data_IF_505884688346
#
_entry.id   IF_505884688346
#
_cell.length_a   1.000
_cell.length_b   1.000
_cell.length_c   1.000
_cell.angle_alpha   90.00
_cell.angle_beta   90.00
_cell.angle_gamma   90.00
#
_symmetry.space_group_name_H-M   'P 1'
#
loop_
_entity.id
_entity.type
_entity.pdbx_description
1 polymer ?
#
# COMPACT_ATOMS: atom_id res chain seq x y z
N UNK A 1 -38.29 -0.19 -34.22
CA UNK A 1 -38.02 1.01 -34.15
C UNK A 1 -38.43 1.30 -32.92
N UNK A 2 -38.06 1.86 -31.72
CA UNK A 2 -37.51 3.63 -31.31
C UNK A 2 -38.70 3.94 -31.18
N UNK A 3 -38.99 4.43 -30.08
CA UNK A 3 -38.13 5.50 -29.21
C UNK A 3 -38.58 4.97 -27.72
N UNK A 4 -38.38 5.75 -26.47
CA UNK A 4 -37.58 6.37 -26.14
C UNK A 4 -37.23 6.56 -24.81
N UNK A 5 -36.56 6.94 -23.61
CA UNK A 5 -36.56 7.41 -22.40
C UNK A 5 -36.62 8.83 -22.45
N UNK A 6 -36.66 9.57 -21.28
CA UNK A 6 -36.28 10.29 -20.23
C UNK A 6 -36.42 9.30 -19.18
N UNK A 7 -34.60 9.55 -18.02
CA UNK A 7 -33.55 11.04 -18.25
C UNK A 7 -33.96 11.11 -16.98
N UNK A 8 -33.49 10.51 -15.46
CA UNK A 8 -33.24 11.08 -14.54
C UNK A 8 -31.61 10.68 -14.31
N UNK A 9 -30.47 11.37 -14.69
CA UNK A 9 -29.22 11.38 -14.43
C UNK A 9 -28.90 13.00 -13.05
N UNK A 10 -29.28 11.80 -11.84
CA UNK A 10 -28.66 12.56 -10.87
C UNK A 10 -27.48 12.41 -10.47
N UNK A 11 -26.34 13.41 -11.50
CA UNK A 11 -25.13 13.85 -11.05
C UNK A 11 -25.05 14.48 -9.75
N UNK A 12 -24.36 13.54 -8.74
CA UNK A 12 -24.03 13.37 -7.25
C UNK A 12 -22.79 13.16 -7.21
N UNK A 13 -22.05 14.53 -7.66
CA UNK A 13 -20.43 14.79 -7.32
C UNK A 13 -20.56 15.46 -5.73
N UNK A 14 -19.97 14.18 -5.13
CA UNK A 14 -19.55 14.56 -3.87
C UNK A 14 -17.99 14.28 -3.56
N UNK A 15 -17.43 15.25 -3.14
CA UNK A 15 -16.41 15.13 -3.00
C UNK A 15 -16.06 14.33 -0.92
N UNK A 16 -14.65 13.84 -0.89
CA UNK A 16 -13.97 13.60 0.58
C UNK A 16 -15.09 12.58 1.13
N UNK A 17 -13.82 12.08 2.51
CA UNK A 17 -13.01 10.84 2.45
C UNK A 17 -13.59 9.85 3.04
N UNK A 18 -14.90 9.53 3.35
CA UNK A 18 -15.17 8.49 4.64
C UNK A 18 -15.54 7.67 3.82
N UNK A 19 -14.89 6.14 3.73
CA UNK A 19 -15.04 4.34 3.66
C UNK A 19 -15.86 4.41 4.46
N UNK A 20 -17.49 4.49 5.09
CA UNK A 20 -18.16 3.87 6.09
C UNK A 20 -18.80 2.25 5.27
N UNK A 21 -18.19 1.33 5.86
CA UNK A 21 -18.88 0.00 5.22
C UNK A 21 -20.03 -0.61 5.84
N UNK A 22 -21.34 -0.15 5.04
CA UNK A 22 -22.45 -0.89 5.09
C UNK A 22 -23.00 -2.23 5.31
N UNK A 23 -23.34 -2.27 6.83
CA UNK A 23 -23.71 -3.98 7.28
C UNK A 23 -25.36 -3.27 7.51
N UNK A 24 -26.13 -3.84 6.22
CA UNK A 24 -27.55 -3.86 6.48
C UNK A 24 -28.16 -4.79 6.81
N UNK A 25 -29.04 -4.66 8.17
CA UNK A 25 -29.99 -5.99 8.93
C UNK A 25 -31.47 -5.06 8.76
N UNK A 26 -32.06 -5.92 8.21
CA UNK A 26 -33.45 -5.13 8.22
C UNK A 26 -34.15 -5.38 9.98
N UNK A 27 -34.29 -4.47 10.56
CA UNK A 27 -35.91 -4.52 10.94
C UNK A 27 -35.62 -2.91 11.40
N UNK A 28 -36.47 -1.59 10.80
CA UNK A 28 -36.41 -0.56 11.26
C UNK A 28 -35.92 0.29 12.50
N UNK A 29 -34.33 0.02 12.54
CA UNK A 29 -33.60 0.90 14.07
C UNK A 29 -32.56 1.10 13.06
N UNK A 30 -31.84 2.03 12.87
CA UNK A 30 -30.71 2.44 12.03
C UNK A 30 -29.78 2.77 13.45
N UNK A 31 -29.51 1.49 13.92
CA UNK A 31 -28.49 1.95 15.17
C UNK A 31 -27.37 1.60 13.98
N UNK A 32 -26.53 3.32 14.39
CA UNK A 32 -25.24 3.46 13.69
C UNK A 32 -24.11 3.37 14.63
N UNK A 33 -23.95 2.27 14.81
CA UNK A 33 -22.65 1.98 15.92
C UNK A 33 -21.68 2.40 14.60
N UNK A 34 -21.13 4.10 15.02
CA UNK A 34 -19.53 4.36 14.76
C UNK A 34 -18.85 3.52 15.48
N UNK A 35 -18.78 2.58 14.86
CA UNK A 35 -16.76 2.21 15.67
C UNK A 35 -16.23 3.52 14.80
N UNK A 36 -16.08 4.43 16.08
CA UNK A 36 -14.81 5.09 16.07
C UNK A 36 -13.13 4.61 15.84
N UNK A 37 -13.00 4.97 14.23
CA UNK A 37 -11.59 5.28 13.51
C UNK A 37 -10.51 5.81 14.99
N UNK A 38 -9.76 4.61 15.58
CA UNK A 38 -9.15 5.08 16.58
C UNK A 38 -7.97 6.29 15.60
N UNK A 39 -8.10 6.69 16.63
CA UNK A 39 -6.62 8.15 16.69
C UNK A 39 -5.64 7.78 15.18
N UNK A 40 -5.00 6.27 15.85
CA UNK A 40 -3.91 5.61 15.05
C UNK A 40 -3.91 5.17 14.05
N UNK A 41 -5.74 4.67 13.77
CA UNK A 41 -6.12 4.14 12.54
C UNK A 41 -5.72 5.15 11.24
N UNK A 42 -6.46 6.73 11.77
CA UNK A 42 -6.14 7.78 10.84
C UNK A 42 -4.68 8.19 10.52
N UNK A 43 -4.42 8.17 11.43
CA UNK A 43 -3.03 9.01 11.79
C UNK A 43 -1.91 7.86 10.60
N UNK A 44 -1.65 6.37 10.79
CA UNK A 44 -1.22 5.23 10.26
C UNK A 44 -1.68 5.20 8.76
N UNK A 45 -2.78 5.74 8.34
CA UNK A 45 -3.44 6.29 6.68
C UNK A 45 -3.01 7.02 6.41
N UNK A 46 -2.99 7.84 6.59
CA UNK A 46 -2.20 9.38 6.69
C UNK A 46 -0.46 9.24 6.33
N UNK A 47 -0.08 8.99 6.97
CA UNK A 47 1.21 8.36 7.04
C UNK A 47 1.86 7.54 5.91
N UNK A 48 1.09 6.17 5.89
CA UNK A 48 1.17 5.43 4.55
C UNK A 48 1.03 6.53 3.09
N UNK A 49 0.06 7.17 3.24
CA UNK A 49 0.09 7.93 2.02
C UNK A 49 0.70 8.58 1.68
N UNK A 50 1.47 9.59 2.49
CA UNK A 50 2.48 10.65 2.37
C UNK A 50 3.54 9.68 2.32
N UNK A 51 4.31 8.57 2.57
CA UNK A 51 5.21 7.92 2.62
C UNK A 51 5.07 7.66 1.35
N UNK A 52 4.20 6.97 0.70
CA UNK A 52 3.92 6.54 -0.59
C UNK A 52 4.09 7.34 -1.70
N UNK A 53 3.63 8.53 -1.72
CA UNK A 53 3.71 9.64 -2.57
C UNK A 53 5.77 9.96 -2.77
N UNK A 54 6.25 9.89 -1.32
CA UNK A 54 7.52 9.94 -1.02
C UNK A 54 8.07 9.34 -2.37
N UNK A 55 8.39 7.84 -1.97
CA UNK A 55 8.51 6.85 -2.93
C UNK A 55 8.20 7.40 -4.16
N UNK A 56 7.66 7.10 -4.48
CA UNK A 56 7.01 7.47 -5.96
C UNK A 56 8.26 8.17 -6.56
N UNK A 57 7.93 9.25 -5.98
CA UNK A 57 9.55 11.00 -5.83
C UNK A 57 10.62 10.83 -5.72
N UNK A 58 10.99 9.63 -4.50
CA UNK A 58 12.52 9.71 -4.20
C UNK A 58 12.57 8.79 -5.58
N UNK A 59 11.99 7.84 -5.85
CA UNK A 59 12.61 6.41 -7.36
C UNK A 59 12.45 7.14 -8.53
N UNK A 60 11.60 8.05 -8.70
CA UNK A 60 11.67 9.25 -9.73
C UNK A 60 13.32 9.91 -9.91
N UNK A 61 13.52 10.52 -9.18
CA UNK A 61 14.39 11.10 -8.75
C UNK A 61 15.59 10.57 -8.98
N UNK A 62 15.74 8.63 -8.39
CA UNK A 62 17.02 8.29 -8.26
C UNK A 62 16.99 7.54 -9.93
N UNK A 63 16.07 7.55 -10.76
CA UNK A 63 16.10 7.20 -11.87
C UNK A 63 16.64 8.40 -13.11
N UNK A 64 16.56 9.24 -12.56
CA UNK A 64 17.43 10.42 -13.03
C UNK A 64 18.59 10.76 -12.90
N UNK A 65 18.80 10.57 -11.56
CA UNK A 65 20.30 10.62 -11.03
C UNK A 65 20.58 9.42 -10.87
N UNK A 66 21.65 9.33 -11.78
CA UNK A 66 22.45 7.88 -11.70
C UNK A 66 23.36 8.36 -10.99
N UNK A 67 24.15 6.94 -10.16
CA UNK A 67 25.39 6.78 -9.64
C UNK A 67 26.85 7.36 -10.12
N UNK A 68 27.07 7.49 -11.68
CA UNK A 68 27.74 8.23 -12.33
C UNK A 68 27.73 9.52 -12.56
N UNK A 69 26.78 10.41 -12.23
CA UNK A 69 26.24 11.59 -12.23
C UNK A 69 26.79 12.49 -11.56
N UNK A 70 26.48 11.76 -9.82
CA UNK A 70 26.64 12.43 -8.87
C UNK A 70 26.38 11.10 -7.61
N UNK A 71 27.34 10.20 -7.30
CA UNK A 71 27.38 9.41 -5.99
C UNK A 71 27.08 9.63 -4.98
N UNK A 72 27.26 10.63 -4.47
CA UNK A 72 27.12 11.42 -3.04
C UNK A 72 25.56 11.47 -3.21
N UNK A 73 24.86 12.37 -4.21
CA UNK A 73 23.57 12.39 -4.29
C UNK A 73 22.50 11.60 -4.14
N UNK A 74 23.07 10.55 -4.86
CA UNK A 74 22.36 8.80 -5.20
C UNK A 74 22.37 8.32 -4.18
N UNK A 75 23.57 8.22 -3.34
CA UNK A 75 23.19 7.88 -1.85
C UNK A 75 22.12 8.47 -1.14
N UNK A 76 22.11 9.53 -0.67
CA UNK A 76 21.28 10.43 -0.25
C UNK A 76 19.21 10.44 -0.71
N UNK A 77 19.67 9.89 -2.10
CA UNK A 77 18.52 9.77 -2.85
C UNK A 77 18.21 8.42 -2.19
N UNK A 78 18.99 7.45 -2.76
CA UNK A 78 18.47 5.73 -2.11
C UNK A 78 18.31 5.79 -0.50
N UNK A 79 18.94 6.24 0.19
CA UNK A 79 18.60 6.48 1.89
C UNK A 79 17.77 6.72 2.66
N UNK A 80 16.86 7.95 1.88
CA UNK A 80 15.60 8.43 1.39
C UNK A 80 14.59 7.66 0.87
N UNK A 81 14.37 6.91 0.02
CA UNK A 81 14.07 6.43 -0.64
C UNK A 81 13.60 4.84 0.54
N UNK A 82 14.55 4.53 0.86
CA UNK A 82 14.85 2.84 1.57
C UNK A 82 14.32 3.44 3.23
N UNK A 83 14.12 4.38 3.88
CA UNK A 83 13.42 4.81 5.16
C UNK A 83 11.80 5.71 4.36
N UNK A 84 11.58 6.23 3.70
CA UNK A 84 10.34 6.38 3.37
C UNK A 84 9.66 5.00 2.91
N UNK A 85 9.95 3.89 2.29
CA UNK A 85 9.88 2.76 2.13
C UNK A 85 9.19 1.95 3.40
N UNK A 86 10.44 2.17 4.14
CA UNK A 86 10.23 1.23 5.26
C UNK A 86 9.05 1.66 6.37
N UNK A 87 8.69 2.87 6.32
CA UNK A 87 7.29 3.48 7.05
C UNK A 87 7.00 3.18 6.14
N UNK A 88 6.65 3.16 5.35
CA UNK A 88 5.03 2.67 4.44
C UNK A 88 4.84 1.14 4.66
N UNK A 89 5.87 0.52 5.07
CA UNK A 89 5.80 -1.37 5.03
C UNK A 89 5.35 -1.27 6.32
N UNK A 90 5.76 -0.55 7.47
CA UNK A 90 5.52 -0.34 9.08
C UNK A 90 3.85 -0.03 9.01
N UNK A 91 3.55 0.86 7.81
CA UNK A 91 2.38 1.76 8.48
C UNK A 91 1.32 0.24 7.36
N UNK A 92 1.78 0.05 6.24
CA UNK A 92 0.67 -1.71 5.53
C UNK A 92 0.82 -2.73 6.61
N UNK A 93 1.60 -3.25 7.33
CA UNK A 93 1.60 -4.06 8.28
C UNK A 93 0.62 -4.21 9.23
N UNK A 94 0.66 -2.74 10.01
CA UNK A 94 0.03 -2.11 11.12
C UNK A 94 -1.58 -2.10 10.37
N UNK A 95 -1.77 -1.98 9.10
CA UNK A 95 -3.18 -1.48 8.94
C UNK A 95 -3.35 -3.03 8.59
N UNK A 96 -3.06 -3.87 8.17
CA UNK A 96 -2.89 -5.76 7.55
C UNK A 96 -3.17 -6.04 9.10
N UNK A 97 -2.58 -5.88 10.54
CA UNK A 97 -3.22 -6.12 11.51
C UNK A 97 -4.58 -5.63 12.19
N UNK A 98 -4.99 -4.80 11.71
CA UNK A 98 -5.82 -4.10 12.51
C UNK A 98 -7.07 -4.35 11.28
N UNK A 99 -7.04 -4.96 10.27
CA UNK A 99 -8.12 -5.30 9.08
C UNK A 99 -8.22 -6.45 8.80
N UNK A 100 -7.54 -7.40 9.90
CA UNK A 100 -7.52 -8.74 9.71
C UNK A 100 -8.68 -9.60 10.08
N UNK A 101 -9.06 -10.56 8.83
CA UNK A 101 -10.34 -10.96 9.18
C UNK A 101 -10.06 -12.79 9.51
N UNK A 102 -8.98 -12.98 9.32
CA UNK A 102 -8.43 -14.63 9.30
C UNK A 102 -8.82 -15.28 7.97
N UNK A 103 -8.89 -14.97 7.03
CA UNK A 103 -9.05 -15.14 6.07
C UNK A 103 -7.61 -15.62 5.63
N UNK A 104 -7.71 -17.21 5.09
CA UNK A 104 -6.58 -17.78 4.29
C UNK A 104 -6.04 -16.90 3.22
N UNK A 105 -6.23 -16.14 2.56
CA UNK A 105 -6.00 -15.04 1.66
C UNK A 105 -5.40 -13.86 2.36
N UNK A 106 -5.77 -13.30 3.55
CA UNK A 106 -5.35 -12.82 4.90
C UNK A 106 -3.85 -13.01 5.48
N UNK A 107 -3.41 -14.71 5.67
CA UNK A 107 -2.58 -15.38 6.44
C UNK A 107 -1.81 -15.21 5.48
N UNK A 108 -2.05 -15.93 4.32
CA UNK A 108 -0.75 -15.99 2.93
C UNK A 108 -0.13 -14.56 2.41
N UNK A 109 -0.85 -13.44 2.80
CA UNK A 109 -0.79 -12.06 2.82
C UNK A 109 0.58 -11.43 3.57
N UNK A 110 -0.01 -11.72 4.85
CA UNK A 110 0.73 -11.26 6.11
C UNK A 110 2.42 -11.90 6.25
N UNK A 111 1.97 -13.31 5.88
CA UNK A 111 3.52 -14.26 5.86
C UNK A 111 4.20 -13.32 4.64
N UNK A 112 3.98 -13.17 3.33
CA UNK A 112 4.63 -12.53 2.37
C UNK A 112 5.05 -10.98 2.85
N UNK A 113 4.10 -10.16 3.25
CA UNK A 113 4.29 -8.89 3.97
C UNK A 113 5.94 -9.46 5.00
N UNK A 114 5.48 -10.09 5.89
CA UNK A 114 6.95 -10.40 6.56
C UNK A 114 8.20 -10.83 5.88
N UNK A 115 7.91 -11.55 4.97
CA UNK A 115 9.28 -12.25 4.62
C UNK A 115 9.72 -10.84 3.12
N UNK A 116 9.30 -10.47 2.89
CA UNK A 116 9.46 -8.87 2.80
C UNK A 116 10.57 -7.85 3.25
N UNK A 117 9.31 -7.77 4.08
CA UNK A 117 9.75 -6.98 5.11
C UNK A 117 11.39 -7.33 5.56
N UNK A 118 11.53 -8.44 6.38
CA UNK A 118 12.50 -9.33 6.80
C UNK A 118 13.91 -9.13 5.63
N UNK A 119 13.43 -9.62 4.47
CA UNK A 119 14.62 -9.54 3.46
C UNK A 119 14.68 -8.01 2.81
N UNK A 120 14.32 -7.02 3.13
CA UNK A 120 14.39 -5.37 2.78
C UNK A 120 15.88 -5.05 3.93
N UNK A 121 14.94 -5.66 5.35
CA UNK A 121 15.62 -4.85 6.73
C UNK A 121 17.05 -6.01 6.68
N UNK A 122 17.41 -7.30 6.39
CA UNK A 122 18.86 -7.82 5.94
C UNK A 122 19.29 -7.00 4.96
N UNK A 123 18.84 -6.63 3.42
CA UNK A 123 20.05 -6.12 2.15
C UNK A 123 19.91 -4.89 2.73
N UNK A 124 19.10 -4.18 3.63
CA UNK A 124 19.95 -2.46 4.00
C UNK A 124 21.49 -2.96 4.12
N UNK A 125 21.90 -3.63 5.32
CA UNK A 125 23.10 -3.41 6.10
C UNK A 125 24.13 -4.10 5.16
N UNK A 126 23.47 -5.04 4.26
CA UNK A 126 24.56 -5.78 3.31
C UNK A 126 24.91 -4.54 2.77
N UNK A 127 23.88 -3.78 1.56
CA UNK A 127 24.09 -2.65 0.92
C UNK A 127 25.50 -1.59 1.52
N UNK A 128 24.94 -1.30 2.63
CA UNK A 128 26.00 -0.71 3.69
C UNK A 128 27.25 -1.30 4.04
N UNK A 129 26.96 -2.51 4.02
CA UNK A 129 28.79 -3.24 4.51
C UNK A 129 29.69 -3.29 3.04
N UNK A 130 28.57 -3.54 1.94
CA UNK A 130 29.17 -3.56 0.34
C UNK A 130 29.80 -1.85 -0.21
N UNK A 131 28.88 -1.22 0.37
CA UNK A 131 29.23 0.18 -0.01
C UNK A 131 30.56 0.28 1.05
N UNK A 132 30.88 0.27 2.24
CA UNK A 132 32.19 0.79 2.94
C UNK A 132 33.06 -0.21 2.42
N UNK A 133 32.88 -1.29 2.11
CA UNK A 133 33.86 -1.88 1.68
C UNK A 133 34.61 -2.03 0.35
N UNK A 134 33.51 -1.38 -0.43
CA UNK A 134 34.00 -0.35 -2.24
C UNK A 134 35.06 0.37 -1.82
N UNK A 135 34.38 1.49 -0.91
CA UNK A 135 34.61 3.27 -1.23
C UNK A 135 35.93 3.47 -0.01
N UNK A 136 35.88 1.77 1.06
CA UNK A 136 36.93 2.20 2.19
C UNK A 136 38.35 1.56 2.18
N UNK A 137 37.97 0.34 1.54
CA UNK A 137 38.70 -0.81 1.59
C UNK A 137 39.32 -1.09 -0.03
N UNK A 138 38.40 -0.15 -1.22
CA UNK A 138 39.20 -0.61 -2.44
C UNK A 138 39.15 -2.42 -2.82
N UNK A 139 38.34 -2.84 -2.09
CA UNK A 139 38.04 -4.47 -2.56
C UNK A 139 37.48 -4.25 -4.47
N UNK A 140 37.98 -5.15 -4.87
CA UNK A 140 37.29 -5.22 -6.04
C UNK A 140 36.45 -6.18 -6.03
N UNK A 141 35.32 -6.24 -7.10
CA UNK A 141 34.26 -7.16 -7.03
C UNK A 141 32.63 -6.37 -6.55
N UNK A 142 33.00 -5.70 -5.40
CA UNK A 142 32.39 -5.29 -3.93
C UNK A 142 31.21 -4.69 -5.05
N UNK A 143 31.65 -3.62 -5.64
CA UNK A 143 30.73 -2.75 -6.08
C UNK A 143 29.28 -3.53 -7.31
N UNK A 144 30.41 -4.61 -8.22
CA UNK A 144 28.76 -5.39 -8.68
C UNK A 144 28.02 -6.18 -7.51
N UNK A 145 28.40 -6.58 -6.90
CA UNK A 145 27.88 -7.24 -5.64
C UNK A 145 26.69 -5.86 -4.68
N UNK A 146 27.62 -4.84 -4.93
CA UNK A 146 26.44 -3.83 -4.18
C UNK A 146 25.53 -3.37 -5.41
N UNK A 147 25.40 -3.31 -6.60
CA UNK A 147 24.64 -2.87 -7.49
C UNK A 147 23.66 -3.74 -7.32
N UNK A 148 23.76 -5.12 -7.75
CA UNK A 148 23.03 -6.71 -7.88
C UNK A 148 22.28 -6.48 -6.62
N UNK A 149 22.66 -6.18 -5.15
CA UNK A 149 22.01 -6.07 -3.89
C UNK A 149 20.84 -4.99 -3.90
N UNK A 150 21.55 -3.82 -4.51
CA UNK A 150 20.59 -2.61 -4.76
C UNK A 150 19.29 -2.15 -5.60
N UNK A 151 19.65 -3.35 -6.66
CA UNK A 151 18.38 -3.53 -7.77
C UNK A 151 17.48 -4.68 -6.97
N UNK A 152 17.98 -5.53 -6.23
CA UNK A 152 17.43 -6.63 -5.59
C UNK A 152 16.70 -6.13 -4.39
N UNK A 153 16.92 -5.23 -3.45
CA UNK A 153 16.25 -4.58 -2.49
C UNK A 153 14.84 -3.35 -3.11
N UNK A 154 15.19 -2.74 -4.49
CA UNK A 154 14.63 -1.63 -4.98
C UNK A 154 13.54 -3.14 -5.68
N UNK A 155 13.72 -3.65 -6.06
CA UNK A 155 12.80 -5.08 -6.72
C UNK A 155 11.68 -5.48 -5.75
N UNK A 156 12.78 -6.13 -4.97
CA UNK A 156 11.43 -6.62 -3.27
C UNK A 156 10.70 -5.34 -2.70
N UNK A 157 10.83 -4.02 -2.44
CA UNK A 157 10.25 -3.09 -2.24
C UNK A 157 8.90 -2.99 -3.64
N UNK A 158 9.80 -2.79 -3.91
CA UNK A 158 8.65 -2.89 -5.65
C UNK A 158 7.05 -3.84 -5.59
N UNK A 159 7.74 -5.47 -5.50
CA UNK A 159 6.92 -6.40 -5.39
C UNK A 159 6.00 -6.19 -4.20
N UNK A 160 6.17 -5.34 -2.88
CA UNK A 160 5.68 -5.73 -1.62
C UNK A 160 4.60 -4.44 -2.11
N UNK A 161 4.75 -3.34 -2.53
CA UNK A 161 3.45 -2.04 -2.62
C UNK A 161 2.78 -3.03 -4.04
N UNK A 162 3.23 -3.94 -4.99
CA UNK A 162 2.14 -4.65 -6.05
C UNK A 162 1.28 -5.80 -4.88
N UNK A 163 1.76 -6.44 -4.37
CA UNK A 163 1.34 -7.03 -3.00
C UNK A 163 0.26 -6.36 -2.40
N UNK A 164 0.42 -4.77 -2.11
CA UNK A 164 -0.27 -4.34 -1.03
C UNK A 164 -1.55 -3.84 -2.02
N UNK A 165 -1.68 -3.52 -3.12
CA UNK A 165 -2.44 -3.03 -3.81
C UNK A 165 -4.25 -3.35 -3.60
N UNK A 166 -3.93 -4.86 -3.56
CA UNK A 166 -5.89 -5.66 -3.53
C UNK A 166 -6.49 -5.25 -2.65
N UNK A 167 -5.41 -4.91 -1.26
CA UNK A 167 -6.26 -4.83 -0.01
C UNK A 167 -6.80 -3.12 -0.26
N UNK A 168 -6.75 -2.41 -0.92
CA UNK A 168 -6.63 -0.46 -0.72
C UNK A 168 -7.56 -0.54 -1.98
N UNK A 169 -7.68 -1.38 -3.39
CA UNK A 169 -8.63 -1.16 -3.99
C UNK A 169 -9.97 -1.61 -4.00
N UNK A 170 -10.37 -1.39 -2.88
CA UNK A 170 -12.12 -1.82 -1.85
C UNK A 170 -12.80 -1.90 -2.78
N UNK A 171 -12.98 -3.62 -3.52
CA UNK A 171 -14.28 -3.52 -4.06
C UNK A 171 -15.44 -3.05 -3.56
N UNK A 172 -16.47 -2.20 -3.70
CA UNK A 172 -17.83 -1.81 -3.26
C UNK A 172 -18.77 -3.01 -3.65
N UNK A 173 -18.71 -4.38 -3.18
CA UNK A 173 -19.82 -5.05 -3.52
C UNK A 173 -21.28 -4.22 -2.94
N UNK A 174 -21.45 -3.69 -3.92
CA UNK A 174 -23.06 -3.63 -3.73
C UNK A 174 -24.26 -4.55 -4.23
N UNK A 175 -24.14 -5.06 -3.00
CA UNK A 175 -25.53 -6.07 -3.12
C UNK A 175 -27.10 -5.92 -3.20
N UNK A 176 -27.40 -5.60 -4.41
CA UNK A 176 -28.78 -5.48 -4.42
C UNK A 176 -29.90 -6.77 -3.90
N UNK A 177 -29.93 -6.34 -2.75
CA UNK A 177 -31.19 -7.31 -2.36
C UNK A 177 -32.24 -7.56 -2.97
N UNK A 178 -32.45 -7.95 -4.09
CA UNK A 178 -33.56 -8.11 -4.87
C UNK A 178 -34.90 -8.83 -3.88
N UNK A 179 -36.00 -7.77 -3.68
CA UNK A 179 -37.07 -8.04 -2.94
C UNK A 179 -37.43 -9.39 -3.33
N UNK A 180 -37.78 -10.23 -2.21
CA UNK A 180 -38.76 -11.19 -2.64
C UNK A 180 -40.07 -11.21 -1.84
N UNK A 181 -40.93 -10.13 -3.43
CA UNK A 181 -42.00 -9.77 -2.96
C UNK A 181 -43.37 -11.25 -2.80
N UNK A 182 -43.21 -11.13 -1.11
CA UNK A 182 -44.64 -12.21 -1.01
C UNK A 182 -46.01 -11.52 -1.27
N UNK A 183 -46.49 -12.23 -2.13
CA UNK A 183 -47.72 -11.60 -2.34
C UNK A 183 -48.78 -12.69 -1.15
N UNK A 184 -49.43 -12.53 -0.42
CA UNK A 184 -50.49 -13.20 0.38
C UNK A 184 -51.80 -12.20 0.18
N UNK A 185 -52.21 -13.45 -1.31
CA UNK A 185 -53.73 -13.06 -1.61
C UNK A 185 -54.43 -13.49 -0.15
N UNK A 186 -55.57 -12.61 0.42
CA UNK A 186 -56.67 -13.26 0.99
C UNK A 186 -57.61 -13.27 -0.10
#
# INVERSE_FOLDING_TARGET
MATGSPGAFITAVLPQPDCKRLIASDDAGLEYSTVEASRGFVVTRTLMTICGAADVLLLSLLSVIGERESGDIHVILFAGFAAASYVYFICVCLLTRWTFTGSQSDIWRKRLQRTFLASVTITIPVIIALFTLYNGFCVPFTYELFAVFEYATVLAMYAFHVCSLPKMTGHVYVFHSSIKSRTQRV
#
